data_IF_229020846822
#
_entry.id   IF_229020846822
#
_cell.length_a   1.000
_cell.length_b   1.000
_cell.length_c   1.000
_cell.angle_alpha   90.00
_cell.angle_beta   90.00
_cell.angle_gamma   90.00
#
_symmetry.space_group_name_H-M   'P 1'
#
loop_
_entity.id
_entity.type
_entity.pdbx_description
1 polymer ?
#
# COMPACT_ATOMS: atom_id res chain seq x y z
N UNK A 1 19.61 -45.25 38.99
CA UNK A 1 18.16 -44.48 38.85
C UNK A 1 17.93 -42.61 39.01
N UNK A 2 18.48 -41.74 38.56
CA UNK A 2 17.44 -40.78 38.33
C UNK A 2 17.87 -39.98 37.03
N UNK A 3 16.33 -39.74 35.89
CA UNK A 3 15.88 -38.88 35.09
C UNK A 3 17.12 -37.68 34.72
N UNK A 4 17.27 -37.78 33.48
CA UNK A 4 17.44 -36.77 32.46
C UNK A 4 16.10 -36.13 32.44
N UNK A 5 16.56 -34.60 33.03
CA UNK A 5 15.33 -33.65 32.63
C UNK A 5 15.14 -33.07 31.67
N UNK A 6 14.26 -33.59 30.44
CA UNK A 6 14.55 -33.00 29.40
C UNK A 6 13.78 -31.56 29.21
N UNK A 7 14.66 -30.13 28.78
CA UNK A 7 13.83 -29.02 28.86
C UNK A 7 12.47 -28.80 27.61
N UNK A 8 11.48 -27.63 28.71
CA UNK A 8 10.69 -27.65 27.87
C UNK A 8 10.98 -27.28 26.20
N UNK A 9 10.67 -28.34 25.06
CA UNK A 9 10.20 -28.08 23.67
C UNK A 9 9.72 -26.88 23.30
N UNK A 10 10.66 -25.87 22.74
CA UNK A 10 10.21 -24.89 22.22
C UNK A 10 9.54 -24.95 21.06
N UNK A 11 7.77 -24.36 21.49
CA UNK A 11 7.09 -25.12 20.56
C UNK A 11 7.13 -23.94 19.14
N UNK A 12 8.46 -23.14 18.84
CA UNK A 12 8.21 -22.40 17.63
C UNK A 12 8.51 -23.76 16.36
N UNK A 13 7.89 -23.98 15.64
CA UNK A 13 8.59 -24.45 14.19
C UNK A 13 9.68 -23.92 13.47
N UNK A 14 10.75 -24.11 13.64
CA UNK A 14 12.08 -23.36 12.66
C UNK A 14 12.03 -23.63 11.30
N UNK A 15 11.13 -24.47 10.92
CA UNK A 15 11.39 -24.87 9.51
C UNK A 15 10.51 -24.18 8.68
N UNK A 16 9.57 -22.86 8.72
CA UNK A 16 9.03 -21.64 7.89
C UNK A 16 10.62 -21.31 7.54
N UNK A 17 11.43 -22.16 5.81
CA UNK A 17 12.45 -21.91 5.54
C UNK A 17 12.75 -20.48 4.74
N UNK A 18 13.30 -19.52 4.98
CA UNK A 18 13.57 -18.36 4.01
C UNK A 18 13.40 -18.31 2.47
N UNK A 19 13.35 -19.48 2.21
CA UNK A 19 13.06 -19.61 0.63
C UNK A 19 11.22 -19.85 0.79
N UNK A 20 10.47 -19.86 1.54
CA UNK A 20 8.89 -19.35 1.35
C UNK A 20 9.04 -18.42 0.94
N UNK A 21 9.16 -17.60 2.08
CA UNK A 21 9.10 -15.80 2.30
C UNK A 21 9.67 -15.29 1.31
N UNK A 22 10.88 -15.76 0.67
CA UNK A 22 11.57 -15.82 -0.47
C UNK A 22 10.27 -15.87 -2.10
N UNK A 23 9.80 -16.47 -2.12
CA UNK A 23 8.70 -16.94 -3.09
C UNK A 23 7.63 -16.06 -2.74
N UNK A 24 7.14 -15.32 -1.67
CA UNK A 24 5.98 -14.84 -1.59
C UNK A 24 6.32 -12.94 -1.84
N UNK A 25 7.85 -12.85 -1.15
CA UNK A 25 8.44 -11.57 -1.52
C UNK A 25 8.30 -11.31 -3.03
N UNK A 26 8.84 -12.47 -4.26
CA UNK A 26 8.87 -12.21 -5.65
C UNK A 26 7.56 -12.42 -6.21
N UNK A 27 6.84 -13.22 -5.68
CA UNK A 27 5.06 -12.88 -6.11
C UNK A 27 4.38 -11.41 -5.61
N UNK A 28 4.90 -10.67 -4.59
CA UNK A 28 4.27 -9.50 -4.53
C UNK A 28 4.96 -8.62 -5.06
N UNK A 29 6.50 -8.74 -5.69
CA UNK A 29 7.03 -7.93 -6.69
C UNK A 29 6.43 -7.85 -7.62
N UNK A 30 5.30 -8.95 -8.22
CA UNK A 30 4.91 -9.07 -9.95
C UNK A 30 3.58 -8.09 -9.35
N UNK A 31 3.05 -8.41 -8.20
CA UNK A 31 2.08 -7.42 -8.25
C UNK A 31 1.87 -5.59 -7.92
N UNK A 32 3.31 -5.36 -8.19
CA UNK A 32 3.52 -3.77 -8.01
C UNK A 32 4.45 -3.53 -8.86
N UNK A 33 4.08 -4.84 -10.13
CA UNK A 33 4.71 -4.48 -11.76
C UNK A 33 4.12 -3.23 -11.83
N UNK A 34 2.49 -2.85 -12.16
CA UNK A 34 2.03 -2.04 -12.56
C UNK A 34 2.54 -0.42 -12.16
N UNK A 35 2.97 -0.77 -11.00
CA UNK A 35 3.48 0.80 -10.89
C UNK A 35 5.47 1.13 -11.84
N UNK A 36 5.79 0.24 -12.17
CA UNK A 36 7.32 0.33 -13.08
C UNK A 36 6.56 0.42 -13.81
N UNK A 37 5.64 -0.16 -14.86
CA UNK A 37 5.25 0.33 -15.95
C UNK A 37 4.62 1.98 -16.44
N UNK A 38 4.33 2.37 -15.25
CA UNK A 38 4.28 4.20 -15.85
C UNK A 38 5.46 5.12 -15.84
N UNK A 39 5.13 6.33 -16.41
CA UNK A 39 6.23 7.04 -17.00
C UNK A 39 7.06 7.31 -15.56
N UNK A 40 7.95 8.09 -15.43
CA UNK A 40 9.22 8.46 -14.10
C UNK A 40 8.65 9.34 -13.83
N UNK A 41 7.81 10.25 -14.16
CA UNK A 41 7.17 11.50 -13.57
C UNK A 41 5.77 11.13 -13.33
N UNK A 42 5.12 9.76 -13.79
CA UNK A 42 3.77 9.25 -12.95
C UNK A 42 4.48 8.48 -11.78
N UNK A 43 5.39 8.01 -11.58
CA UNK A 43 5.93 6.64 -11.10
C UNK A 43 7.05 8.06 -9.51
N UNK A 44 6.64 9.24 -9.57
CA UNK A 44 7.94 10.39 -8.72
C UNK A 44 6.34 10.78 -8.17
N UNK A 45 5.73 11.36 -9.40
CA UNK A 45 4.28 11.65 -8.10
C UNK A 45 3.77 10.88 -7.74
N UNK A 46 3.61 9.43 -7.91
CA UNK A 46 2.83 8.63 -6.90
C UNK A 46 3.69 8.15 -5.98
N UNK A 47 4.89 8.07 -6.01
CA UNK A 47 6.38 8.06 -4.72
C UNK A 47 5.82 9.43 -3.73
N UNK A 48 5.94 9.95 -4.34
CA UNK A 48 5.38 11.44 -3.40
C UNK A 48 3.56 11.51 -2.52
N UNK A 49 3.09 11.32 -3.50
CA UNK A 49 1.71 11.03 -2.84
C UNK A 49 1.58 10.23 -1.49
N UNK A 50 2.45 8.75 -1.61
CA UNK A 50 2.31 7.76 -1.01
C UNK A 50 2.97 8.29 0.39
N UNK A 51 4.07 9.23 0.29
CA UNK A 51 4.48 9.89 1.39
C UNK A 51 4.07 10.58 2.12
N UNK A 52 2.98 11.48 1.34
CA UNK A 52 2.34 12.38 2.08
C UNK A 52 1.09 11.80 2.48
N UNK A 53 0.87 10.66 1.84
CA UNK A 53 -0.63 10.07 2.56
C UNK A 53 0.36 8.94 4.22
N UNK A 54 1.33 8.86 4.17
CA UNK A 54 1.92 8.28 5.45
C UNK A 54 2.16 8.81 6.53
N UNK A 55 1.90 10.24 6.20
CA UNK A 55 1.72 11.27 7.30
C UNK A 55 0.26 11.49 8.35
N UNK A 56 -1.02 10.95 7.02
CA UNK A 56 -2.28 11.25 7.49
C UNK A 56 -2.55 9.65 7.86
N UNK A 57 -2.37 8.62 8.71
CA UNK A 57 -3.12 7.45 9.04
C UNK A 57 -4.54 7.35 8.80
N UNK A 58 -5.39 8.17 9.31
CA UNK A 58 -6.91 8.54 8.99
C UNK A 58 -7.00 7.98 7.56
N UNK A 59 -6.41 9.15 6.81
CA UNK A 59 -6.54 9.34 4.95
C UNK A 59 -6.57 8.29 4.45
N UNK A 60 -5.35 7.47 4.97
CA UNK A 60 -5.04 5.92 4.47
C UNK A 60 -5.95 5.19 4.48
N UNK A 61 -7.23 5.45 5.75
CA UNK A 61 -7.63 4.26 6.00
C UNK A 61 -8.87 4.43 5.09
N UNK A 62 -9.32 5.82 5.12
CA UNK A 62 -10.45 6.79 4.40
C UNK A 62 -10.56 6.38 2.58
N UNK A 63 -8.73 6.27 2.21
CA UNK A 63 -8.51 5.49 1.04
C UNK A 63 -8.78 4.54 0.60
N UNK A 64 -8.38 3.27 1.57
CA UNK A 64 -8.28 2.45 1.10
C UNK A 64 -9.97 1.70 1.34
N UNK A 65 -10.95 1.80 2.44
CA UNK A 65 -12.33 1.49 2.55
C UNK A 65 -13.01 2.56 0.98
N UNK A 66 -12.50 3.47 0.49
CA UNK A 66 -13.12 4.03 -0.29
C UNK A 66 -12.56 2.98 -1.59
N UNK A 67 -11.14 2.51 -1.94
CA UNK A 67 -11.56 1.68 -3.07
C UNK A 67 -11.62 -0.21 -2.36
N UNK A 68 -12.44 -0.47 -1.20
CA UNK A 68 -13.14 -1.20 -1.28
C UNK A 68 -14.46 -1.26 -1.87
N UNK A 69 -14.88 -0.16 -1.77
CA UNK A 69 -16.25 0.39 -1.87
C UNK A 69 -16.30 0.21 -3.50
N UNK A 70 -15.54 0.60 -4.60
CA UNK A 70 -15.23 0.61 -5.50
C UNK A 70 -15.36 -1.35 -5.87
N UNK A 71 -14.27 -1.77 -5.52
CA UNK A 71 -14.50 -3.12 -5.98
C UNK A 71 -15.50 -3.93 -5.55
N UNK A 72 -16.30 -3.19 -4.46
CA UNK A 72 -17.92 -4.46 -3.89
C UNK A 72 -18.43 -3.32 -4.46
N UNK A 73 -19.69 -3.94 -5.27
CA UNK A 73 -20.48 -3.15 -6.10
C UNK A 73 -21.79 -2.48 -5.30
N UNK A 74 -21.66 -2.47 -3.99
CA UNK A 74 -22.29 -2.54 -2.86
C UNK A 74 -22.49 -0.62 -2.40
N UNK A 75 -22.37 0.07 -3.14
CA UNK A 75 -22.07 1.63 -2.78
C UNK A 75 -21.71 2.53 -4.01
N UNK A 76 -21.90 3.75 -4.88
CA UNK A 76 -21.50 4.19 -5.25
C UNK A 76 -20.61 5.15 -4.54
N UNK A 77 -19.36 4.98 -4.89
CA UNK A 77 -18.30 5.70 -4.56
C UNK A 77 -18.94 7.16 -4.29
N UNK A 78 -19.56 7.89 -4.57
CA UNK A 78 -20.25 9.59 -4.65
C UNK A 78 -20.00 9.72 -2.71
N UNK A 79 -20.85 8.87 -2.53
CA UNK A 79 -20.79 9.18 -1.06
C UNK A 79 -19.75 9.49 -0.23
N UNK A 80 -18.62 7.87 -0.10
CA UNK A 80 -17.11 7.73 0.28
C UNK A 80 -16.55 9.64 0.18
N UNK A 81 -16.48 9.95 -0.72
CA UNK A 81 -15.89 10.98 -1.30
C UNK A 81 -16.62 12.09 -0.48
N UNK A 82 -18.20 12.05 -0.77
CA UNK A 82 -18.61 13.66 -0.23
C UNK A 82 -17.60 13.62 1.59
N UNK A 83 -17.67 12.66 2.27
CA UNK A 83 -17.44 12.75 3.44
C UNK A 83 -15.79 13.01 3.39
N UNK A 84 -14.95 12.87 2.55
CA UNK A 84 -14.08 13.29 2.98
C UNK A 84 -14.04 14.91 2.72
N UNK A 85 -14.43 15.27 3.93
CA UNK A 85 -14.59 16.86 4.49
C UNK A 85 -13.23 17.36 5.18
N UNK A 86 -12.02 16.59 4.14
CA UNK A 86 -10.69 16.89 4.81
C UNK A 86 -10.36 17.70 3.56
N UNK A 87 -8.80 18.69 4.27
CA UNK A 87 -8.11 19.33 3.59
C UNK A 87 -7.21 19.13 2.26
N UNK A 88 -7.52 17.41 1.79
CA UNK A 88 -6.65 16.69 1.39
C UNK A 88 -7.21 15.45 0.13
N UNK A 89 -8.60 16.70 0.28
CA UNK A 89 -9.31 16.00 -0.97
C UNK A 89 -8.63 16.01 -2.37
N UNK A 90 -8.29 17.37 -2.83
CA UNK A 90 -7.80 17.32 -4.35
C UNK A 90 -6.23 16.24 -4.64
N UNK A 91 -5.75 16.33 -3.09
CA UNK A 91 -4.83 15.00 -3.59
C UNK A 91 -4.84 13.50 -3.54
N UNK A 92 -6.41 13.00 -2.73
CA UNK A 92 -6.98 12.14 -3.15
C UNK A 92 -7.55 11.60 -4.16
N UNK A 93 -7.39 12.63 -5.31
CA UNK A 93 -8.76 12.90 -6.46
C UNK A 93 -7.41 12.40 -7.38
N UNK A 94 -6.36 13.08 -7.23
CA UNK A 94 -5.09 13.08 -7.74
C UNK A 94 -4.31 11.47 -8.31
N UNK A 95 -4.17 11.01 -6.08
CA UNK A 95 -4.24 10.06 -6.71
C UNK A 95 -5.11 8.85 -7.30
N UNK A 96 -6.17 9.06 -7.12
CA UNK A 96 -7.28 8.45 -8.17
C UNK A 96 -6.97 7.71 -9.35
N UNK A 97 -6.89 9.57 -9.66
CA UNK A 97 -6.57 9.34 -10.90
C UNK A 97 -5.05 8.95 -11.40
N UNK A 98 -4.30 8.75 -10.42
CA UNK A 98 -2.64 8.43 -11.07
C UNK A 98 -2.94 6.98 -11.14
N UNK A 99 -3.84 6.10 -10.12
CA UNK A 99 -3.83 5.03 -10.06
C UNK A 99 -4.92 4.43 -10.76
N UNK A 100 -5.27 4.88 -11.35
CA UNK A 100 -6.24 4.38 -12.85
C UNK A 100 -7.50 4.59 -13.17
N UNK A 101 -8.36 5.44 -11.90
CA UNK A 101 -10.09 5.79 -11.47
C UNK A 101 -9.85 6.78 -11.73
N UNK A 102 -10.97 7.62 -12.58
CA UNK A 102 -11.73 8.64 -13.01
C UNK A 102 -12.96 8.92 -12.11
N UNK A 103 -13.02 9.94 -10.94
CA UNK A 103 -14.03 9.75 -10.55
C UNK A 103 -15.20 10.46 -11.00
N UNK A 104 -15.15 11.98 -12.36
CA UNK A 104 -16.58 12.32 -13.05
C UNK A 104 -16.84 11.98 -13.50
N UNK A 105 -16.97 10.53 -14.03
CA UNK A 105 -17.69 9.31 -14.97
C UNK A 105 -18.02 8.29 -14.66
N UNK A 106 -18.88 7.89 -13.63
CA UNK A 106 -19.11 6.78 -13.21
C UNK A 106 -18.29 6.08 -12.18
N UNK A 107 -17.05 6.48 -11.33
CA UNK A 107 -16.27 5.44 -11.44
C UNK A 107 -15.79 4.29 -12.49
N UNK A 108 -14.97 5.12 -13.89
CA UNK A 108 -14.25 3.90 -14.29
C UNK A 108 -13.02 3.64 -13.62
N UNK A 109 -13.03 2.85 -14.01
CA UNK A 109 -11.29 2.07 -13.73
C UNK A 109 -10.97 2.01 -14.94
N UNK A 110 -9.98 2.41 -15.52
CA UNK A 110 -9.68 2.44 -16.60
C UNK A 110 -8.24 1.34 -17.01
N UNK A 111 -7.68 1.30 -15.75
CA UNK A 111 -6.40 0.59 -15.50
C UNK A 111 -6.90 -0.33 -14.19
N UNK A 112 -7.05 -1.15 -14.42
CA UNK A 112 -7.20 -2.59 -13.31
C UNK A 112 -6.52 -2.99 -12.79
N UNK A 113 -5.03 -3.41 -13.47
CA UNK A 113 -4.20 -3.33 -12.57
C UNK A 113 -3.11 -2.71 -11.97
N UNK A 114 -3.63 -1.98 -12.12
CA UNK A 114 -3.18 -0.62 -11.88
C UNK A 114 -3.39 0.05 -10.21
N UNK A 115 -5.25 -0.21 -10.23
CA UNK A 115 -5.52 -0.48 -9.65
C UNK A 115 -5.65 -1.32 -8.32
N UNK A 116 -5.70 -2.30 -8.66
CA UNK A 116 -5.28 -3.09 -7.86
C UNK A 116 -4.01 -3.30 -6.97
N UNK A 117 -2.78 -2.90 -7.66
CA UNK A 117 -1.78 -2.65 -7.27
C UNK A 117 -2.03 -1.10 -5.98
N UNK A 118 -2.44 -0.48 -6.46
CA UNK A 118 -2.84 0.38 -5.13
C UNK A 118 -3.47 -0.11 -4.37
N UNK A 119 -4.69 -0.77 -4.06
CA UNK A 119 -5.68 -1.42 -3.58
C UNK A 119 -4.65 -2.51 -2.56
N UNK A 120 -3.77 -3.39 -3.25
CA UNK A 120 -3.40 -3.99 -2.47
C UNK A 120 -2.06 -3.36 -1.41
N UNK A 121 -1.53 -2.03 -2.10
CA UNK A 121 -0.42 -1.49 -1.14
C UNK A 121 -0.88 -0.60 -0.13
N UNK A 122 -2.28 -0.04 -0.18
CA UNK A 122 -3.10 0.71 0.78
C UNK A 122 -4.23 -0.10 1.47
N UNK A 123 -3.99 -1.24 1.48
CA UNK A 123 -4.75 -1.73 2.69
C UNK A 123 -3.25 -2.72 3.62
N UNK A 124 -2.27 -2.71 2.61
CA UNK A 124 -1.12 -3.13 3.87
C UNK A 124 -0.57 -1.86 4.40
N UNK A 125 -1.21 -0.66 3.89
CA UNK A 125 -0.77 0.90 4.55
C UNK A 125 -1.47 0.82 6.04
N UNK A 126 -3.14 0.75 5.56
CA UNK A 126 -4.11 0.80 6.51
C UNK A 126 -3.95 -0.40 7.41
N UNK A 127 -3.58 -1.78 7.32
CA UNK A 127 -3.03 -2.31 8.82
C UNK A 127 -2.36 -1.93 9.61
N UNK A 128 -0.78 -1.22 8.96
CA UNK A 128 0.15 -0.31 9.77
C UNK A 128 -0.52 0.18 10.92
N UNK A 129 0.43 0.58 12.23
CA UNK A 129 0.20 1.52 12.87
C UNK A 129 1.04 2.72 12.53
N UNK A 130 0.35 3.68 13.50
CA UNK A 130 1.08 5.06 13.37
C UNK A 130 2.45 5.11 12.72
N UNK A 131 2.83 4.43 14.42
CA UNK A 131 4.63 4.25 14.40
C UNK A 131 4.96 3.93 13.40
N UNK A 132 4.38 2.79 12.66
CA UNK A 132 4.68 1.92 11.37
C UNK A 132 5.22 2.61 10.18
N UNK A 133 3.89 3.75 10.16
CA UNK A 133 3.94 4.05 8.90
C UNK A 133 4.70 5.61 9.29
N UNK A 134 4.97 6.05 10.04
CA UNK A 134 6.31 7.20 10.48
C UNK A 134 7.83 6.53 9.92
N UNK A 135 7.81 5.54 10.35
CA UNK A 135 9.12 4.50 10.20
C UNK A 135 9.35 4.19 8.74
N UNK A 136 8.39 4.26 8.04
CA UNK A 136 8.41 3.69 6.72
C UNK A 136 8.52 4.71 6.00
N UNK A 137 7.98 5.75 6.54
CA UNK A 137 8.16 7.55 6.00
C UNK A 137 9.92 7.68 6.13
N UNK A 138 10.14 7.57 6.90
CA UNK A 138 11.77 7.95 7.80
C UNK A 138 12.27 7.19 6.76
N UNK A 139 12.01 5.68 6.17
CA UNK A 139 12.79 4.87 5.69
C UNK A 139 12.71 5.43 3.72
N UNK A 140 11.51 5.92 3.40
CA UNK A 140 11.93 6.57 2.27
C UNK A 140 12.44 7.64 2.12
N UNK A 141 12.71 8.85 3.31
CA UNK A 141 13.47 9.74 2.95
C UNK A 141 14.81 9.67 2.96
N UNK A 142 15.20 8.38 3.68
CA UNK A 142 16.52 7.98 3.67
C UNK A 142 16.59 7.16 1.92
N UNK A 143 15.76 7.02 1.60
CA UNK A 143 16.03 6.07 0.22
C UNK A 143 16.65 7.39 -1.20
N UNK A 144 15.33 8.57 -0.69
CA UNK A 144 15.54 9.89 -1.99
C UNK A 144 17.12 10.30 -1.39
N UNK A 145 17.72 10.49 -0.29
CA UNK A 145 18.92 10.68 0.07
C UNK A 145 19.94 9.97 0.05
N UNK A 146 19.73 8.63 -0.68
CA UNK A 146 20.66 7.74 -1.27
C UNK A 146 20.22 7.51 -2.47
N UNK A 147 20.38 8.37 -3.32
CA UNK A 147 20.17 8.15 -4.71
C UNK A 147 21.24 7.09 -5.24
N UNK A 148 21.27 6.06 -5.75
CA UNK A 148 22.15 5.51 -7.04
C UNK A 148 21.52 6.85 -8.02
N UNK A 149 22.30 7.24 -8.67
CA UNK A 149 22.06 7.43 -10.15
C UNK A 149 21.84 6.37 -10.93
N UNK A 150 20.70 6.46 -11.32
CA UNK A 150 20.25 5.39 -12.66
C UNK A 150 20.46 6.03 -13.76
N UNK A 151 21.63 5.26 -13.88
CA UNK A 151 22.99 5.65 -15.47
C UNK A 151 22.51 4.54 -16.57
#
# INVERSE_FOLDING_TARGET
>A
DNKKLSGPESPIPSDASLNILSKDVLQLKTQFQPFMNLSEEKQRALYQMICHLLLHEETVMQLENMLDSLCSERSPGIIAMEELKSPEKPCLEEFLQLVGVHLQSKHQIYNEELFLAAHYLLGALAELSSSSLMLLLACCALLLGSTPRFR
#
